data_IF_314393921634
#
_entry.id   IF_314393921634
#
_cell.length_a   1.000
_cell.length_b   1.000
_cell.length_c   1.000
_cell.angle_alpha   90.00
_cell.angle_beta   90.00
_cell.angle_gamma   90.00
#
_symmetry.space_group_name_H-M   'P 1'
#
loop_
_entity.id
_entity.type
_entity.pdbx_description
1 polymer ?
#
# COMPACT_ATOMS: atom_id res chain seq x y z
N UNK A 1 4.86 -49.35 -9.67
CA UNK A 1 4.76 -48.46 -8.67
C UNK A 1 5.74 -46.96 -9.09
N UNK A 2 4.84 -46.61 -10.21
CA UNK A 2 5.52 -44.87 -10.59
C UNK A 2 5.58 -44.16 -9.55
N UNK A 3 7.22 -43.60 -8.90
CA UNK A 3 7.26 -42.57 -8.24
C UNK A 3 6.76 -41.29 -8.94
N UNK A 4 6.01 -40.21 -7.77
CA UNK A 4 5.44 -39.04 -8.04
C UNK A 4 7.07 -38.23 -8.72
N UNK A 5 6.41 -37.38 -9.87
CA UNK A 5 7.62 -36.20 -10.36
C UNK A 5 7.20 -35.13 -9.07
N UNK A 6 8.59 -34.39 -8.96
CA UNK A 6 8.63 -33.40 -7.63
C UNK A 6 8.01 -32.10 -8.51
N UNK A 7 6.58 -32.12 -7.83
CA UNK A 7 5.92 -30.73 -7.59
C UNK A 7 7.42 -29.75 -7.87
N UNK A 8 7.23 -28.53 -8.89
CA UNK A 8 7.66 -27.35 -8.80
C UNK A 8 7.18 -26.70 -7.24
N UNK A 9 8.00 -26.68 -6.60
CA UNK A 9 8.34 -25.73 -5.17
C UNK A 9 8.12 -24.07 -5.31
N UNK A 10 7.09 -23.46 -5.94
CA UNK A 10 6.29 -22.37 -5.80
C UNK A 10 7.03 -21.19 -4.71
N UNK A 11 8.27 -20.53 -4.54
CA UNK A 11 8.56 -19.61 -3.93
C UNK A 11 8.42 -18.32 -3.85
N UNK A 12 7.25 -18.26 -2.57
CA UNK A 12 7.05 -16.86 -2.55
C UNK A 12 7.20 -15.53 -2.78
N UNK A 13 6.39 -15.08 -3.73
CA UNK A 13 6.75 -13.72 -4.16
C UNK A 13 7.60 -12.66 -2.83
N UNK A 14 8.75 -11.88 -3.24
CA UNK A 14 9.55 -11.19 -2.58
C UNK A 14 8.20 -10.36 -1.87
N UNK A 15 8.52 -9.74 -0.68
CA UNK A 15 8.17 -8.97 0.23
C UNK A 15 8.03 -7.32 -0.50
N UNK A 16 7.24 -6.78 -0.26
CA UNK A 16 7.54 -5.08 -0.83
C UNK A 16 8.46 -3.86 0.23
N UNK A 17 9.25 -3.30 -0.18
CA UNK A 17 9.88 -2.44 0.14
C UNK A 17 9.37 -1.62 0.39
N UNK A 18 10.25 -0.16 1.91
CA UNK A 18 9.74 1.38 1.83
C UNK A 18 10.06 2.02 0.56
N UNK A 19 10.54 1.17 -0.65
CA UNK A 19 10.81 2.50 -1.52
C UNK A 19 9.28 2.45 -2.57
N UNK A 20 8.64 0.46 -2.75
CA UNK A 20 7.67 0.39 -2.51
C UNK A 20 6.06 1.28 -2.56
N UNK A 21 6.25 1.58 -0.83
CA UNK A 21 5.21 2.11 -0.27
C UNK A 21 5.62 3.55 -0.81
N UNK A 22 6.52 4.19 -0.67
CA UNK A 22 7.35 5.43 -1.07
C UNK A 22 6.64 5.67 -2.17
N UNK A 23 6.64 5.03 -3.63
CA UNK A 23 6.14 5.19 -5.01
C UNK A 23 4.82 4.95 -4.70
N UNK A 24 4.04 3.92 -3.96
CA UNK A 24 2.73 4.29 -4.11
C UNK A 24 1.86 5.33 -3.43
N UNK A 25 2.61 5.88 -2.46
CA UNK A 25 1.98 7.55 -1.66
C UNK A 25 2.12 8.54 -3.21
N UNK A 26 3.38 8.61 -3.20
CA UNK A 26 3.98 9.45 -4.41
C UNK A 26 2.65 9.78 -5.49
N UNK A 27 2.33 8.06 -5.85
CA UNK A 27 1.30 8.42 -7.29
C UNK A 27 -0.01 8.84 -6.61
N UNK A 28 -0.44 8.31 -5.66
CA UNK A 28 -1.33 8.66 -5.44
C UNK A 28 -1.75 10.13 -5.17
N UNK A 29 -1.09 10.95 -4.65
CA UNK A 29 -0.44 12.18 -4.14
C UNK A 29 -0.58 12.87 -5.88
N UNK A 30 0.55 12.66 -6.50
CA UNK A 30 0.19 12.47 -7.81
C UNK A 30 -0.77 12.75 -8.83
N UNK A 31 -1.66 11.66 -8.68
CA UNK A 31 -2.67 11.55 -9.11
C UNK A 31 -3.98 12.05 -8.86
N UNK A 32 -4.15 12.61 -7.32
CA UNK A 32 -5.06 13.93 -6.84
C UNK A 32 -4.99 14.55 -7.44
N UNK A 33 -3.54 15.61 -7.92
CA UNK A 33 -2.92 16.75 -8.17
C UNK A 33 -3.86 17.32 -9.60
N UNK A 34 -3.38 15.93 -10.39
CA UNK A 34 -3.73 16.01 -11.85
C UNK A 34 -5.45 15.78 -12.13
N UNK A 35 -5.76 15.64 -11.08
CA UNK A 35 -7.31 15.00 -11.14
C UNK A 35 -7.70 16.83 -10.62
N UNK A 36 -6.48 18.00 -10.30
CA UNK A 36 -7.29 19.18 -9.44
C UNK A 36 -7.93 19.15 -7.91
N UNK A 37 -7.56 18.07 -7.37
CA UNK A 37 -8.07 17.94 -5.81
C UNK A 37 -6.64 18.37 -4.74
N UNK A 38 -7.08 18.78 -3.62
CA UNK A 38 -5.60 19.60 -3.20
C UNK A 38 -4.91 17.94 -2.26
N UNK A 39 -5.49 17.03 -2.41
CA UNK A 39 -5.17 16.06 -1.73
C UNK A 39 -6.12 14.64 -1.81
N UNK A 40 -5.61 13.39 -0.89
CA UNK A 40 -6.29 12.30 -0.74
C UNK A 40 -6.12 12.46 0.87
N UNK A 41 -7.49 11.92 1.86
CA UNK A 41 -7.54 11.51 3.28
C UNK A 41 -8.03 10.03 3.03
N UNK A 42 -6.95 9.11 3.76
CA UNK A 42 -7.03 7.73 3.78
C UNK A 42 -7.41 7.03 5.37
N UNK A 43 -8.70 6.45 5.05
CA UNK A 43 -9.21 6.02 6.42
C UNK A 43 -8.36 4.76 6.20
N UNK A 44 -8.93 4.03 8.08
CA UNK A 44 -7.87 2.61 8.12
C UNK A 44 -8.86 1.44 6.99
N UNK A 45 -8.24 0.67 6.27
CA UNK A 45 -8.43 -0.43 5.65
C UNK A 45 -7.21 -0.55 4.25
N UNK A 46 -8.19 -1.40 3.12
CA UNK A 46 -7.18 -2.23 2.09
C UNK A 46 -6.36 -0.97 2.00
N UNK A 47 -6.46 0.08 1.12
CA UNK A 47 -6.38 1.37 0.82
C UNK A 47 -5.04 1.93 1.45
N UNK A 48 -4.74 1.89 2.84
CA UNK A 48 -4.18 2.06 3.91
C UNK A 48 -2.79 1.26 3.91
N UNK A 49 -2.82 -0.10 3.94
CA UNK A 49 -2.37 -1.34 4.14
C UNK A 49 -1.89 -1.12 1.98
N UNK A 50 -2.43 -0.61 1.75
CA UNK A 50 -1.82 -0.92 0.09
C UNK A 50 -0.79 0.22 0.01
N UNK A 51 -0.92 1.42 0.98
CA UNK A 51 -0.12 2.73 0.73
C UNK A 51 1.46 2.59 1.82
N UNK A 52 1.12 1.77 2.87
CA UNK A 52 2.03 1.99 3.70
C UNK A 52 2.36 0.82 4.52
N UNK A 53 1.50 -0.17 4.22
CA UNK A 53 1.84 -2.04 5.09
C UNK A 53 1.09 -1.69 5.91
N UNK A 54 0.93 -0.41 6.93
CA UNK A 54 0.14 -0.28 8.77
C UNK A 54 -1.40 -0.81 8.65
N UNK A 55 -1.30 -1.99 9.54
CA UNK A 55 -2.79 -2.69 9.56
C UNK A 55 -3.22 -1.99 11.21
N UNK A 56 -4.08 -1.14 11.32
CA UNK A 56 -4.23 -0.83 12.41
C UNK A 56 -4.94 -1.81 12.80
N UNK A 57 -5.49 -2.20 14.67
CA UNK A 57 -6.95 -2.47 15.02
C UNK A 57 -7.77 -1.12 14.44
N UNK A 58 -9.13 -1.78 14.75
CA UNK A 58 -10.33 -0.62 14.68
C UNK A 58 -10.38 -0.41 15.55
N UNK A 59 -10.67 0.86 16.09
CA UNK A 59 -11.26 1.50 17.10
C UNK A 59 -11.65 3.20 17.21
N UNK A 60 -12.15 3.52 18.20
CA UNK A 60 -13.00 4.76 17.63
C UNK A 60 -12.18 5.50 17.37
N UNK A 61 -10.99 5.54 17.56
CA UNK A 61 -10.26 6.72 17.38
C UNK A 61 -9.86 6.83 15.78
N UNK A 62 -9.87 7.93 15.18
CA UNK A 62 -10.29 8.56 14.14
C UNK A 62 -7.92 8.05 13.51
N UNK A 63 -8.21 7.67 12.48
CA UNK A 63 -6.72 7.70 12.47
C UNK A 63 -6.73 8.00 10.96
N UNK A 64 -5.66 8.81 10.15
CA UNK A 64 -6.31 8.70 8.87
C UNK A 64 -4.37 8.96 8.60
N UNK A 65 -4.95 8.98 7.04
CA UNK A 65 -3.37 9.16 6.31
C UNK A 65 -3.13 10.30 5.13
N UNK A 66 -2.98 11.46 5.08
CA UNK A 66 -3.17 12.54 4.25
C UNK A 66 -2.48 12.58 3.28
N UNK A 67 -2.12 12.54 1.94
CA UNK A 67 -1.15 12.82 1.02
C UNK A 67 -1.49 13.80 0.22
N UNK A 68 -0.51 14.87 0.13
CA UNK A 68 -0.56 15.94 -0.68
C UNK A 68 0.79 16.11 -1.82
N UNK A 69 0.84 16.19 -2.91
CA UNK A 69 1.93 16.06 -3.97
C UNK A 69 2.78 17.24 -3.75
N UNK A 70 4.48 16.26 -3.27
CA UNK A 70 4.86 17.66 -3.04
C UNK A 70 5.48 17.77 -1.77
N UNK A 71 5.38 16.93 -0.87
CA UNK A 71 4.63 17.26 0.60
C UNK A 71 4.96 15.60 1.42
N UNK A 72 5.98 16.00 2.33
CA UNK A 72 5.63 14.48 3.21
C UNK A 72 4.50 14.24 3.98
N UNK A 73 3.87 12.76 4.16
CA UNK A 73 2.48 12.76 4.05
C UNK A 73 2.78 12.92 5.85
#
# INVERSE_FOLDING_TARGET
MSSPSPSAQQSAPPPFTVDDYRARMARAAESAAEAGLAGVIVAPGPDLVHLTGYRPVSTERLTLLVLRAGQDP
#
